data_IF_466181527015
#
_entry.id   IF_466181527015
#
_cell.length_a   1.000
_cell.length_b   1.000
_cell.length_c   1.000
_cell.angle_alpha   90.00
_cell.angle_beta   90.00
_cell.angle_gamma   90.00
#
_symmetry.space_group_name_H-M   'P 1'
#
loop_
_entity.id
_entity.type
_entity.pdbx_description
1 polymer ?
#
# COMPACT_ATOMS: atom_id res chain seq x y z
N UNK A 1 17.51 -51.93 32.41
CA UNK A 1 17.08 -52.95 31.55
C UNK A 1 15.92 -53.46 31.10
N UNK A 2 15.05 -52.56 30.01
CA UNK A 2 15.38 -52.49 28.90
C UNK A 2 14.39 -52.87 27.78
N UNK A 3 14.40 -51.24 26.70
CA UNK A 3 13.59 -51.46 25.59
C UNK A 3 11.45 -51.11 25.30
N UNK A 4 11.68 -50.30 24.63
CA UNK A 4 11.78 -49.73 23.79
C UNK A 4 10.50 -49.92 22.87
N UNK A 5 10.10 -47.97 23.00
CA UNK A 5 8.65 -47.85 22.25
C UNK A 5 9.04 -47.69 20.80
N UNK A 6 8.83 -49.00 19.88
CA UNK A 6 8.32 -48.92 18.52
C UNK A 6 7.52 -47.39 18.50
N UNK A 7 8.66 -46.02 18.02
CA UNK A 7 7.62 -45.25 16.94
C UNK A 7 7.88 -45.96 15.37
N UNK A 8 6.28 -46.10 14.86
CA UNK A 8 5.86 -46.64 13.75
C UNK A 8 5.61 -45.84 13.15
N UNK A 9 6.14 -44.27 12.20
CA UNK A 9 6.02 -43.46 11.66
C UNK A 9 4.51 -44.23 10.48
N UNK A 10 3.72 -43.75 10.75
CA UNK A 10 2.52 -43.45 9.88
C UNK A 10 2.53 -42.04 9.31
N UNK A 11 2.29 -41.57 8.12
CA UNK A 11 2.24 -40.07 7.79
C UNK A 11 1.07 -39.50 8.51
N UNK A 12 1.12 -38.40 9.70
CA UNK A 12 0.18 -37.67 10.36
C UNK A 12 0.53 -36.01 9.53
N UNK A 13 0.78 -36.52 8.28
CA UNK A 13 0.77 -35.09 7.31
C UNK A 13 0.26 -34.47 6.91
N UNK A 14 -1.42 -34.10 6.78
CA UNK A 14 -2.64 -34.43 6.62
C UNK A 14 -3.51 -33.33 7.29
N UNK A 15 -3.05 -32.78 8.99
CA UNK A 15 -4.34 -31.82 9.33
C UNK A 15 -3.42 -30.76 9.03
N UNK A 16 -3.73 -30.08 7.69
CA UNK A 16 -2.73 -28.55 7.56
C UNK A 16 -2.80 -27.58 8.60
N UNK A 17 -1.71 -27.27 9.17
CA UNK A 17 -1.29 -26.31 10.30
C UNK A 17 -1.43 -25.04 9.62
N UNK A 18 -1.88 -25.05 8.35
CA UNK A 18 -1.86 -23.81 7.53
C UNK A 18 -3.66 -23.04 7.63
N UNK A 19 -4.62 -24.39 7.93
CA UNK A 19 -5.97 -23.31 8.27
C UNK A 19 -6.25 -22.97 9.80
N UNK A 20 -4.74 -22.89 11.26
CA UNK A 20 -4.99 -22.71 12.36
C UNK A 20 -3.70 -21.30 12.17
N UNK A 21 -3.07 -21.04 11.00
CA UNK A 21 -2.23 -19.90 10.80
C UNK A 21 -3.11 -18.47 10.53
N UNK A 22 -3.87 -19.00 9.19
CA UNK A 22 -4.98 -18.40 8.02
C UNK A 22 -6.06 -17.62 9.22
N UNK A 23 -6.55 -17.88 10.04
CA UNK A 23 -7.17 -17.59 10.86
C UNK A 23 -6.10 -16.64 12.38
N UNK A 24 -5.38 -16.92 12.23
CA UNK A 24 -4.27 -15.82 13.13
C UNK A 24 -4.17 -14.79 13.06
N UNK A 25 -3.66 -14.98 11.58
CA UNK A 25 -3.82 -13.36 10.56
C UNK A 25 -4.44 -13.09 10.34
N UNK A 26 -5.86 -13.38 10.47
CA UNK A 26 -7.18 -12.62 9.70
C UNK A 26 -7.19 -12.07 11.49
N UNK A 27 -7.39 -12.60 12.43
CA UNK A 27 -7.36 -11.90 13.97
C UNK A 27 -6.38 -10.65 13.82
N UNK A 28 -5.37 -11.02 13.34
CA UNK A 28 -4.15 -10.02 13.99
C UNK A 28 -4.78 -8.59 12.45
N UNK A 29 -5.09 -8.73 11.26
CA UNK A 29 -5.22 -8.04 10.16
C UNK A 29 -6.21 -6.84 10.56
N UNK A 30 -7.34 -7.81 11.37
CA UNK A 30 -8.85 -6.90 11.76
C UNK A 30 -7.99 -6.17 12.95
N UNK A 31 -7.34 -6.50 14.20
CA UNK A 31 -6.11 -5.50 14.91
C UNK A 31 -5.85 -4.78 14.24
N UNK A 32 -4.70 -5.08 13.46
CA UNK A 32 -4.07 -3.72 13.07
C UNK A 32 -5.03 -2.39 12.14
N UNK A 33 -6.04 -2.95 11.63
CA UNK A 33 -7.07 -1.94 10.98
C UNK A 33 -7.38 -1.03 11.98
N UNK A 34 -7.49 -1.58 13.47
CA UNK A 34 -8.03 -0.69 14.27
C UNK A 34 -7.22 0.47 14.81
N UNK A 35 -5.81 -0.19 14.62
CA UNK A 35 -4.46 0.59 14.95
C UNK A 35 -4.24 1.73 14.14
N UNK A 36 -4.39 1.28 12.82
CA UNK A 36 -3.61 2.37 11.80
C UNK A 36 -4.72 3.52 11.69
N UNK A 37 -5.92 3.75 12.39
CA UNK A 37 -6.50 4.56 12.06
C UNK A 37 -7.51 4.83 13.23
N UNK A 38 -7.15 5.72 14.20
CA UNK A 38 -7.92 7.32 14.81
C UNK A 38 -6.38 8.32 15.43
N UNK A 39 -6.08 8.79 14.40
CA UNK A 39 -5.66 10.06 15.03
C UNK A 39 -5.21 11.76 14.09
N UNK A 40 -6.18 11.85 13.87
CA UNK A 40 -6.05 13.43 13.11
C UNK A 40 -5.06 14.11 13.32
N UNK A 41 -3.55 14.53 14.19
CA UNK A 41 -3.70 15.49 14.96
C UNK A 41 -1.77 15.27 14.41
N UNK A 42 -1.37 13.73 15.00
CA UNK A 42 0.33 13.51 14.69
C UNK A 42 1.12 13.12 13.54
N UNK A 43 0.13 12.97 12.34
CA UNK A 43 0.85 13.00 10.77
C UNK A 43 1.26 14.50 10.49
N UNK A 44 0.95 15.39 10.54
CA UNK A 44 1.26 16.86 9.92
C UNK A 44 2.58 17.71 10.86
N UNK A 45 2.87 16.93 12.31
CA UNK A 45 4.17 16.87 12.48
C UNK A 45 5.32 16.36 12.78
N UNK A 46 4.94 14.89 12.42
CA UNK A 46 6.09 13.93 11.54
C UNK A 46 6.18 14.52 10.29
N UNK A 47 5.30 14.97 9.27
CA UNK A 47 5.67 15.45 8.10
C UNK A 47 6.36 17.07 7.92
N UNK A 48 6.58 17.21 9.04
CA UNK A 48 7.25 18.74 8.83
C UNK A 48 9.01 18.54 9.04
N UNK A 49 9.41 17.07 9.27
CA UNK A 49 10.54 16.48 9.22
C UNK A 49 11.07 16.11 7.83
N UNK A 50 10.48 16.38 7.04
CA UNK A 50 10.61 16.18 5.30
C UNK A 50 12.11 14.46 5.09
N UNK A 51 10.96 13.53 5.84
CA UNK A 51 11.29 12.25 5.94
C UNK A 51 11.18 11.47 4.75
N UNK A 52 11.91 11.67 3.41
CA UNK A 52 12.08 10.85 2.13
C UNK A 52 12.10 9.67 2.38
N UNK A 53 12.26 8.41 3.27
CA UNK A 53 12.85 7.47 3.31
C UNK A 53 11.75 6.77 3.73
N UNK A 54 10.63 7.14 4.34
CA UNK A 54 9.50 6.12 4.44
C UNK A 54 9.00 5.86 3.47
N UNK A 55 8.39 7.19 2.89
CA UNK A 55 7.73 7.23 0.96
C UNK A 55 8.72 5.94 0.40
N UNK A 56 9.78 6.17 0.26
CA UNK A 56 10.67 5.34 -0.48
C UNK A 56 10.53 3.91 -0.23
N UNK A 57 11.08 3.36 1.64
CA UNK A 57 10.58 2.22 1.86
C UNK A 57 9.69 1.40 1.07
N UNK A 58 8.18 2.30 1.68
CA UNK A 58 7.15 1.83 0.91
C UNK A 58 6.77 1.48 -0.42
N UNK A 59 7.33 2.81 -1.49
CA UNK A 59 7.57 2.50 -2.54
C UNK A 59 8.11 0.86 -2.94
N UNK A 60 9.52 0.83 -2.54
CA UNK A 60 10.48 -0.53 -3.21
C UNK A 60 9.23 -1.59 -2.47
N UNK A 61 8.98 -1.55 -1.16
CA UNK A 61 7.90 -2.94 -0.96
C UNK A 61 7.46 -3.36 -1.86
N UNK A 62 6.71 -2.17 -2.24
CA UNK A 62 5.36 -2.26 -3.41
C UNK A 62 6.08 -2.92 -4.37
N UNK A 63 6.83 -2.52 -4.78
CA UNK A 63 7.42 -2.75 -6.08
C UNK A 63 8.26 -4.50 -6.26
N UNK A 64 8.90 -4.65 -4.80
CA UNK A 64 9.06 -5.84 -4.72
C UNK A 64 8.53 -6.84 -4.43
N UNK A 65 7.25 -6.71 -3.68
CA UNK A 65 5.83 -7.61 -3.95
C UNK A 65 5.47 -7.76 -5.26
N UNK A 66 5.27 -6.94 -6.17
CA UNK A 66 4.68 -7.03 -7.77
C UNK A 66 5.58 -7.66 -8.42
N UNK A 67 7.29 -7.73 -8.05
CA UNK A 67 8.05 -8.00 -8.69
C UNK A 67 8.33 -9.41 -8.48
N UNK A 68 8.17 -9.83 -7.22
CA UNK A 68 7.80 -11.29 -6.84
C UNK A 68 6.87 -12.06 -7.90
N UNK A 69 6.12 -11.87 -7.56
CA UNK A 69 4.71 -12.25 -8.37
C UNK A 69 4.19 -12.05 -9.69
N UNK A 70 5.26 -11.51 -10.63
CA UNK A 70 5.53 -11.38 -12.07
C UNK A 70 5.81 -12.25 -12.40
N UNK A 71 5.73 -12.49 -13.74
CA UNK A 71 6.77 -13.64 -14.46
C UNK A 71 8.13 -13.09 -14.34
N UNK A 72 9.36 -14.21 -14.66
CA UNK A 72 10.38 -14.20 -14.32
C UNK A 72 10.85 -12.91 -15.36
N UNK A 73 10.30 -13.21 -16.74
CA UNK A 73 10.81 -12.16 -17.85
C UNK A 73 10.17 -10.62 -17.65
N UNK A 74 9.13 -10.30 -16.53
CA UNK A 74 9.04 -9.00 -16.55
C UNK A 74 8.78 -8.21 -15.26
N UNK A 75 9.79 -9.01 -14.58
CA UNK A 75 9.85 -8.63 -12.92
C UNK A 75 10.88 -7.56 -12.49
N UNK A 76 11.85 -7.63 -13.50
CA UNK A 76 12.60 -6.30 -13.35
C UNK A 76 11.60 -5.00 -14.15
N UNK A 77 11.21 -4.95 -14.91
CA UNK A 77 10.08 -4.27 -15.95
C UNK A 77 8.69 -3.33 -14.69
N UNK A 78 8.22 -4.93 -13.81
CA UNK A 78 7.11 -4.32 -12.88
C UNK A 78 8.10 -3.63 -11.88
N UNK A 79 8.94 -4.13 -11.25
CA UNK A 79 9.34 -3.44 -10.68
C UNK A 79 9.95 -2.00 -10.87
N UNK A 80 10.58 -1.59 -11.61
CA UNK A 80 10.79 -0.41 -12.42
C UNK A 80 10.17 1.05 -12.66
N UNK A 81 8.88 0.15 -12.67
CA UNK A 81 7.74 0.28 -13.78
C UNK A 81 7.13 1.37 -12.37
N UNK A 82 6.83 0.73 -11.25
CA UNK A 82 6.24 1.28 -9.97
C UNK A 82 7.54 2.11 -9.49
N UNK A 83 8.45 1.81 -9.04
CA UNK A 83 9.26 2.60 -8.49
C UNK A 83 9.26 4.05 -9.60
N UNK A 84 9.29 4.28 -10.78
CA UNK A 84 9.25 5.28 -11.98
C UNK A 84 7.74 5.82 -11.55
N UNK A 85 6.70 5.44 -11.54
CA UNK A 85 5.41 6.10 -11.03
C UNK A 85 5.72 6.64 -9.87
N UNK A 86 5.59 6.24 -9.02
CA UNK A 86 5.91 6.41 -7.25
C UNK A 86 6.57 7.74 -7.41
N UNK A 87 8.07 7.78 -8.09
CA UNK A 87 8.89 8.87 -7.86
C UNK A 87 8.86 10.42 -9.09
N UNK A 88 8.21 9.70 -10.45
CA UNK A 88 7.73 10.84 -10.89
C UNK A 88 6.08 11.15 -11.08
N UNK A 89 5.91 10.22 -10.34
CA UNK A 89 3.92 10.50 -10.43
C UNK A 89 3.87 11.28 -9.12
N UNK A 90 4.20 10.53 -8.56
CA UNK A 90 4.50 11.64 -7.32
C UNK A 90 4.70 13.51 -7.07
N UNK A 91 6.26 13.42 -7.69
CA UNK A 91 6.34 14.73 -8.04
C UNK A 91 5.71 15.75 -8.81
N UNK A 92 5.26 15.20 -10.16
CA UNK A 92 4.09 15.59 -11.38
C UNK A 92 2.84 16.03 -10.24
N UNK A 93 2.10 15.52 -9.35
CA UNK A 93 1.14 15.33 -8.83
C UNK A 93 1.10 16.32 -7.38
N UNK A 94 2.66 16.35 -7.33
CA UNK A 94 2.73 17.31 -5.83
C UNK A 94 3.13 18.83 -6.54
N UNK A 95 3.66 19.23 -7.88
CA UNK A 95 4.19 20.07 -8.35
C UNK A 95 2.33 20.62 -8.95
N UNK A 96 1.42 19.86 -9.42
CA UNK A 96 0.56 20.44 -9.78
C UNK A 96 -0.76 20.97 -8.71
N UNK A 97 -0.46 20.18 -7.36
CA UNK A 97 -0.89 20.59 -6.28
C UNK A 97 -0.72 21.87 -5.49
N UNK A 98 1.04 21.94 -5.70
CA UNK A 98 1.36 23.61 -5.46
C UNK A 98 0.95 24.70 -6.64
N UNK A 99 0.91 24.33 -7.77
CA UNK A 99 0.34 25.55 -9.12
C UNK A 99 -1.00 25.98 -8.37
N UNK A 100 -1.86 24.96 -8.07
CA UNK A 100 -3.11 25.41 -7.71
C UNK A 100 -3.63 26.52 -6.64
N UNK A 101 -2.12 26.69 -5.80
CA UNK A 101 -2.30 27.56 -4.64
C UNK A 101 -2.12 26.75 -3.21
N UNK A 102 -1.61 25.42 -3.29
CA UNK A 102 -1.84 24.94 -1.90
C UNK A 102 -0.57 25.07 -0.92
N UNK A 103 -1.03 25.64 0.33
CA UNK A 103 -0.24 25.96 1.26
C UNK A 103 0.66 25.11 1.65
N UNK A 104 1.26 24.21 0.76
CA UNK A 104 2.04 22.93 1.89
C UNK A 104 3.62 23.28 1.46
N UNK A 105 4.52 22.66 2.21
CA UNK A 105 6.25 22.98 1.57
C UNK A 105 5.92 21.64 0.29
N UNK A 106 6.72 21.06 -1.29
CA UNK A 106 6.54 20.57 -1.60
C UNK A 106 7.06 19.19 -1.54
N UNK A 107 8.59 19.19 -0.70
CA UNK A 107 8.46 17.81 0.05
C UNK A 107 7.39 17.29 0.67
N UNK A 108 6.85 17.99 1.19
CA UNK A 108 6.09 17.58 2.54
C UNK A 108 4.55 16.69 1.58
N UNK A 109 4.35 17.81 0.61
CA UNK A 109 3.47 16.90 -0.36
C UNK A 109 3.84 15.39 -1.28
N UNK A 110 5.22 15.58 -1.49
CA UNK A 110 6.00 14.06 -1.80
C UNK A 110 5.74 13.01 -0.65
N UNK A 111 5.89 13.55 0.52
CA UNK A 111 6.59 12.51 1.06
C UNK A 111 4.83 12.23 1.72
N UNK A 112 3.84 12.82 1.77
CA UNK A 112 2.34 12.45 2.12
C UNK A 112 1.77 11.83 1.17
N UNK A 113 1.84 11.94 -0.02
CA UNK A 113 1.21 10.69 -1.02
C UNK A 113 2.02 9.71 -1.16
N UNK A 114 3.20 9.78 -1.33
CA UNK A 114 3.91 8.35 -0.68
C UNK A 114 3.70 7.58 0.60
N UNK A 115 3.36 8.28 1.29
CA UNK A 115 2.45 7.43 3.18
C UNK A 115 1.13 6.97 2.55
N UNK A 116 0.47 7.85 1.79
CA UNK A 116 -0.55 7.58 1.54
C UNK A 116 -0.72 5.97 0.61
N UNK A 117 0.10 5.19 0.08
CA UNK A 117 0.38 4.26 -0.42
C UNK A 117 0.70 3.28 -0.01
N UNK A 118 0.43 3.07 1.62
CA UNK A 118 0.72 2.40 2.50
C UNK A 118 -0.90 1.32 2.25
N UNK A 119 -1.76 1.74 2.49
CA UNK A 119 -2.88 0.73 2.02
C UNK A 119 -2.79 -0.27 0.81
N UNK A 120 -2.09 0.09 -0.32
CA UNK A 120 -1.96 -0.67 -1.86
C UNK A 120 -0.85 -1.18 -1.37
N UNK A 121 0.42 -1.19 -0.32
CA UNK A 121 1.18 -1.86 -0.27
C UNK A 121 0.38 -3.41 0.79
N UNK A 122 -0.51 -2.81 1.72
CA UNK A 122 -0.92 -3.89 2.34
C UNK A 122 -1.56 -4.82 1.54
N UNK A 123 -2.41 -4.15 0.34
CA UNK A 123 -3.55 -5.19 -0.16
C UNK A 123 -2.00 -5.62 -1.79
N UNK A 124 -1.27 -5.24 -1.72
CA UNK A 124 -0.26 -6.47 -2.41
C UNK A 124 0.42 -7.16 -1.74
N UNK A 125 0.76 -7.09 -0.36
CA UNK A 125 0.92 -8.04 0.89
C UNK A 125 0.03 -9.17 0.25
N UNK A 126 -1.32 -8.87 1.26
CA UNK A 126 -2.37 -9.90 0.73
C UNK A 126 -2.66 -10.55 -0.44
N UNK A 127 -2.24 -9.89 -1.78
CA UNK A 127 -2.72 -10.46 -2.75
C UNK A 127 -1.39 -11.12 -3.10
N UNK A 128 0.05 -11.63 -2.18
CA UNK A 128 0.81 -13.10 -2.34
C UNK A 128 0.58 -13.64 -1.73
N UNK A 129 -0.23 -13.78 -0.65
CA UNK A 129 -0.99 -14.82 0.13
C UNK A 129 -2.18 -15.52 -0.51
N UNK A 130 -2.95 -14.67 -1.18
CA UNK A 130 -4.32 -14.48 -1.88
C UNK A 130 -4.36 -14.39 -3.10
N UNK A 131 -4.04 -15.67 -4.42
CA UNK A 131 -4.31 -15.78 -6.05
C UNK A 131 -5.48 -15.80 -6.33
N UNK A 132 -6.55 -15.16 -5.75
CA UNK A 132 -8.22 -15.30 -6.67
C UNK A 132 -8.35 -13.88 -6.29
N UNK A 133 -8.63 -13.88 -7.94
CA UNK A 133 -8.73 -12.51 -8.71
C UNK A 133 -9.77 -11.80 -7.92
N UNK A 134 -11.38 -12.59 -7.31
CA UNK A 134 -12.41 -12.07 -6.86
C UNK A 134 -12.55 -11.28 -5.42
N UNK A 135 -11.12 -11.90 -4.77
CA UNK A 135 -10.72 -11.52 -3.60
C UNK A 135 -9.97 -10.54 -3.79
N UNK A 136 -8.57 -10.54 -4.97
CA UNK A 136 -7.92 -8.86 -5.00
C UNK A 136 -8.55 -7.93 -5.96
N UNK A 137 -9.26 -8.18 -6.25
CA UNK A 137 -10.56 -6.99 -7.10
C UNK A 137 -11.10 -6.05 -6.04
N UNK A 138 -11.66 -6.52 -5.17
CA UNK A 138 -12.60 -6.07 -4.18
C UNK A 138 -11.07 -5.07 -3.16
N UNK A 139 -10.10 -6.05 -2.63
CA UNK A 139 -9.28 -5.47 -1.86
C UNK A 139 -8.46 -3.88 -2.29
N UNK A 140 -8.23 -4.14 -3.84
CA UNK A 140 -7.25 -3.30 -4.14
C UNK A 140 -8.28 -2.20 -4.59
N UNK A 141 -10.10 -2.20 -4.85
CA UNK A 141 -10.19 -1.12 -5.20
C UNK A 141 -10.63 -0.22 -3.48
N UNK A 142 -10.91 -1.01 -1.93
CA UNK A 142 -10.89 -0.39 -1.25
C UNK A 142 -9.59 0.00 -0.75
N UNK A 143 -8.36 -0.71 -0.92
CA UNK A 143 -7.33 0.41 -0.70
C UNK A 143 -6.96 1.91 -1.42
N UNK A 144 -7.30 1.55 -2.73
CA UNK A 144 -7.52 2.37 -4.03
C UNK A 144 -8.31 3.37 -3.33
N UNK A 145 -9.43 3.25 -2.70
CA UNK A 145 -10.78 4.42 -2.48
C UNK A 145 -10.04 5.20 -1.17
N UNK A 146 -9.69 3.99 -0.41
CA UNK A 146 -8.65 4.81 1.23
C UNK A 146 -7.18 5.23 0.51
N UNK A 147 -6.54 5.22 -0.22
CA UNK A 147 -5.52 6.39 -0.75
C UNK A 147 -5.73 7.30 -1.00
N UNK A 148 -7.01 7.23 -1.81
CA UNK A 148 -7.32 8.46 -2.37
C UNK A 148 -8.25 9.36 -1.32
N UNK A 149 -9.03 8.98 -0.03
CA UNK A 149 -9.56 9.57 0.94
C UNK A 149 -8.80 10.16 1.95
N UNK A 150 -7.69 9.99 2.61
CA UNK A 150 -6.65 10.59 2.79
C UNK A 150 -5.65 10.91 2.72
N UNK A 151 -5.46 11.14 0.80
CA UNK A 151 -5.13 12.07 0.02
C UNK A 151 -5.59 13.27 0.00
N UNK A 152 -6.73 13.26 -0.26
CA UNK A 152 -7.88 14.51 0.00
C UNK A 152 -8.42 15.18 1.11
N UNK A 153 -8.35 14.22 2.05
CA UNK A 153 -7.97 14.71 3.62
C UNK A 153 -6.42 15.62 4.16
N UNK A 154 -5.84 14.99 3.32
CA UNK A 154 -4.68 15.71 3.48
C UNK A 154 -4.43 17.36 2.65
N UNK A 155 -4.88 16.98 1.48
CA UNK A 155 -5.38 18.12 0.63
C UNK A 155 -6.40 19.27 1.17
N UNK A 156 -7.74 19.15 1.83
CA UNK A 156 -8.60 20.12 2.46
C UNK A 156 -7.80 20.94 3.72
N UNK A 157 -6.65 20.19 4.50
CA UNK A 157 -6.02 20.40 5.28
C UNK A 157 -4.26 22.12 4.89
N UNK A 158 -5.23 21.96 3.29
CA UNK A 158 -3.80 23.02 2.79
C UNK A 158 -4.91 24.15 2.24
N UNK A 159 -5.60 24.44 2.83
CA UNK A 159 -6.72 25.95 2.22
C UNK A 159 -6.66 26.42 1.06
N UNK A 160 -6.14 24.60 -0.05
CA UNK A 160 -6.58 25.63 -1.18
C UNK A 160 -8.62 25.63 -1.37
N UNK A 161 -8.47 26.45 -2.69
CA UNK A 161 -10.24 27.23 -2.56
C UNK A 161 -10.57 25.96 -2.66
N UNK A 162 -12.14 25.96 -2.17
CA UNK A 162 -13.13 24.76 -2.40
C UNK A 162 -13.01 24.27 -4.18
N UNK A 163 -13.20 24.90 -4.74
CA UNK A 163 -13.73 24.62 -6.11
C UNK A 163 -12.52 24.50 -7.32
N UNK A 164 -11.07 24.36 -6.17
CA UNK A 164 -10.20 23.90 -7.28
C UNK A 164 -9.61 22.69 -6.62
N UNK A 165 -9.95 22.33 -5.44
CA UNK A 165 -10.21 20.94 -4.84
C UNK A 165 -9.96 19.53 -6.17
N UNK A 166 -11.22 19.95 -6.27
CA UNK A 166 -11.82 18.96 -7.72
C UNK A 166 -10.18 18.94 -8.55
N UNK A 167 -9.76 20.16 -9.11
CA UNK A 167 -8.74 19.84 -10.26
C UNK A 167 -7.47 19.19 -9.74
N UNK A 168 -7.50 19.63 -8.47
CA UNK A 168 -5.85 18.73 -7.84
C UNK A 168 -5.97 17.24 -7.78
N UNK A 169 -7.73 16.45 -7.18
CA UNK A 169 -7.65 15.29 -7.30
C UNK A 169 -7.44 14.57 -8.26
N UNK A 170 -8.14 15.05 -9.61
CA UNK A 170 -7.89 14.11 -10.69
C UNK A 170 -6.87 13.56 -10.94
N UNK A 171 -5.30 13.80 -11.22
CA UNK A 171 -4.56 13.76 -11.31
C UNK A 171 -4.15 12.58 -10.26
N UNK A 172 -4.16 12.80 -8.54
CA UNK A 172 -4.20 12.19 -7.65
C UNK A 172 -4.97 11.03 -8.14
N UNK A 173 -6.17 10.78 -8.48
CA UNK A 173 -6.96 9.40 -8.52
C UNK A 173 -6.05 8.73 -9.85
N UNK A 174 -5.61 9.38 -11.01
CA UNK A 174 -5.01 8.50 -12.17
C UNK A 174 -4.18 7.62 -11.14
N UNK A 175 -3.46 8.22 -10.35
CA UNK A 175 -1.73 7.85 -9.76
C UNK A 175 -2.10 6.29 -8.76
N UNK A 176 -2.68 7.09 -8.30
CA UNK A 176 -3.36 5.80 -7.48
C UNK A 176 -4.12 4.55 -8.42
N UNK A 177 -4.47 4.91 -9.30
CA UNK A 177 -5.49 3.81 -10.20
C UNK A 177 -4.22 3.07 -10.71
N UNK A 178 -3.70 3.74 -11.04
CA UNK A 178 -2.28 2.68 -11.92
C UNK A 178 -1.74 1.94 -11.01
N UNK A 179 -1.24 1.92 -9.99
CA UNK A 179 -0.70 1.56 -8.90
C UNK A 179 -1.67 0.49 -8.99
N UNK A 180 -2.99 0.46 -8.46
CA UNK A 180 -3.87 -0.38 -7.58
C UNK A 180 -4.16 -1.33 -8.91
N UNK A 181 -4.20 -0.83 -10.61
CA UNK A 181 -4.32 -1.92 -11.38
C UNK A 181 -3.04 -2.92 -11.78
N UNK A 182 -2.21 -2.32 -11.54
CA UNK A 182 -0.77 -3.11 -11.47
C UNK A 182 -1.04 -3.93 -10.89
N UNK A 183 -1.26 -3.95 -9.75
CA UNK A 183 -1.25 -4.89 -8.29
C UNK A 183 -2.58 -5.70 -8.77
N UNK A 184 -3.46 -5.32 -9.42
CA UNK A 184 -4.89 -6.76 -10.07
C UNK A 184 -4.56 -7.48 -11.30
N UNK A 185 -2.92 -7.04 -11.72
CA UNK A 185 -2.91 -7.52 -13.43
C UNK A 185 -1.46 -8.58 -12.83
N UNK A 186 -1.02 -8.01 -12.13
CA UNK A 186 0.07 -9.61 -11.34
C UNK A 186 -1.00 -10.87 -11.04
#
# INVERSE_FOLDING_TARGET
MGGGCRYTGQDTLDEPVGTTIARDALSIYNKLIHVLYPRKSTGREVLKDWDLWGPLILCLALGIMLSINAPPNQSIGVFTGVVVICSLGSLVVTIQAKLLGGRVSFFQGLCTLGYCIAPLNLAALISCFVHVIYVRAPLAILAWAWCIWASVNFLDGTKIEPQRILLAVYPLLLFYFILAWMILIQ
#
